data_IF_496998239792
#
_entry.id   IF_496998239792
#
_cell.length_a   1.000
_cell.length_b   1.000
_cell.length_c   1.000
_cell.angle_alpha   90.00
_cell.angle_beta   90.00
_cell.angle_gamma   90.00
#
_symmetry.space_group_name_H-M   'P 1'
#
loop_
_entity.id
_entity.type
_entity.pdbx_description
1 polymer ?
#
# COMPACT_ATOMS: atom_id res chain seq x y z
N UNK A 1 -14.89 -2.65 13.45
CA UNK A 1 -15.08 -2.15 11.78
C UNK A 1 -14.86 -3.09 11.23
N UNK A 2 -15.13 -3.60 10.30
CA UNK A 2 -14.40 -4.08 9.01
C UNK A 2 -14.23 -3.69 7.91
N UNK A 3 -12.93 -3.53 7.77
CA UNK A 3 -12.24 -2.94 6.53
C UNK A 3 -12.65 -3.35 4.99
N UNK A 4 -12.41 -3.18 3.99
CA UNK A 4 -13.39 -3.65 2.74
C UNK A 4 -11.37 -3.54 2.08
N UNK A 5 -11.35 -4.85 2.14
CA UNK A 5 -9.86 -5.51 1.98
C UNK A 5 -9.58 -4.73 0.49
N UNK A 6 -10.34 -5.44 -0.31
CA UNK A 6 -10.48 -4.46 -2.13
C UNK A 6 -10.18 -2.84 -2.14
N UNK A 7 -11.08 -2.42 -1.56
CA UNK A 7 -11.41 -1.11 -1.68
C UNK A 7 -10.10 -0.28 -0.97
N UNK A 8 -9.66 -0.71 0.05
CA UNK A 8 -8.48 -0.10 0.56
C UNK A 8 -7.23 -0.35 0.22
N UNK A 9 -7.10 -1.69 -0.36
CA UNK A 9 -5.44 -1.95 -1.37
C UNK A 9 -5.98 -1.37 -2.45
N UNK A 10 -6.87 -0.57 -3.35
CA UNK A 10 -6.98 0.19 -4.29
C UNK A 10 -6.63 1.45 -4.06
N UNK A 11 -7.42 1.48 -2.88
CA UNK A 11 -6.83 3.42 -2.49
C UNK A 11 -5.62 4.10 -2.08
N UNK A 12 -5.06 2.74 -1.71
CA UNK A 12 -3.34 2.86 -1.02
C UNK A 12 -2.86 2.80 -2.10
N UNK A 13 -3.04 1.88 -3.02
CA UNK A 13 -2.12 1.69 -4.81
C UNK A 13 -2.38 3.06 -5.33
N UNK A 14 -3.28 3.82 -5.62
CA UNK A 14 -3.60 5.27 -6.10
C UNK A 14 -2.98 6.23 -5.56
N UNK A 15 -2.92 6.67 -4.02
CA UNK A 15 -2.42 7.36 -3.47
C UNK A 15 -0.96 7.12 -3.61
N UNK A 16 -0.53 5.60 -3.68
CA UNK A 16 1.16 5.50 -3.41
C UNK A 16 1.87 6.03 -4.68
N UNK A 17 0.86 5.48 -6.23
CA UNK A 17 0.87 6.02 -7.39
C UNK A 17 1.24 7.63 -7.62
N UNK A 18 -0.01 8.06 -7.35
CA UNK A 18 0.55 9.98 -7.18
C UNK A 18 1.25 10.65 -6.61
N UNK A 19 1.21 9.90 -4.87
CA UNK A 19 2.76 10.29 -4.40
C UNK A 19 4.00 9.93 -5.05
N UNK A 20 3.98 9.26 -5.68
CA UNK A 20 5.13 8.27 -6.89
C UNK A 20 5.71 9.49 -7.99
N UNK A 21 4.66 9.84 -8.10
CA UNK A 21 4.58 11.19 -9.78
C UNK A 21 5.25 12.25 -9.15
N UNK A 22 4.38 12.70 -8.05
CA UNK A 22 5.09 13.88 -7.26
C UNK A 22 6.61 13.88 -7.32
N UNK A 23 7.12 12.44 -6.37
CA UNK A 23 8.45 12.30 -6.03
C UNK A 23 9.06 12.35 -7.81
N UNK A 24 8.46 11.74 -8.20
CA UNK A 24 9.49 11.61 -9.70
C UNK A 24 9.85 12.98 -10.02
N UNK A 25 8.52 13.79 -10.04
CA UNK A 25 8.77 15.47 -11.20
C UNK A 25 9.73 16.37 -9.69
N UNK A 26 9.85 16.47 -8.70
CA UNK A 26 10.92 16.83 -8.03
C UNK A 26 12.13 15.84 -8.16
N UNK A 27 12.37 14.72 -7.90
CA UNK A 27 13.78 14.15 -8.62
C UNK A 27 14.53 14.44 -10.45
N UNK A 28 13.41 14.83 -10.64
CA UNK A 28 13.69 15.72 -12.23
C UNK A 28 13.91 16.89 -12.55
N UNK A 29 13.91 17.31 -11.29
CA UNK A 29 13.75 18.99 -11.69
C UNK A 29 14.83 19.57 -10.64
N UNK A 30 15.08 18.63 -9.24
CA UNK A 30 16.06 19.34 -7.96
C UNK A 30 16.63 17.77 -7.75
N UNK A 31 17.34 17.29 -8.26
CA UNK A 31 17.70 16.13 -7.82
C UNK A 31 18.67 16.26 -6.33
N UNK A 32 19.29 17.32 -6.73
CA UNK A 32 20.59 17.19 -5.33
C UNK A 32 19.48 17.73 -4.00
N UNK A 33 18.43 18.37 -3.86
CA UNK A 33 17.95 18.53 -2.89
C UNK A 33 16.86 17.67 -2.73
N UNK A 34 15.91 16.95 -3.38
CA UNK A 34 15.25 15.67 -3.32
C UNK A 34 16.24 14.76 -3.00
N UNK A 35 17.62 14.43 -3.07
CA UNK A 35 18.36 13.72 -2.26
C UNK A 35 18.87 13.94 -1.07
N UNK A 36 19.24 15.01 -0.52
CA UNK A 36 19.55 15.44 0.75
C UNK A 36 18.01 15.53 1.75
N UNK A 37 17.23 16.01 0.97
CA UNK A 37 15.53 15.36 2.18
C UNK A 37 15.33 14.02 2.09
N UNK A 38 15.22 12.98 0.96
CA UNK A 38 15.37 11.88 1.50
C UNK A 38 16.26 11.39 2.39
N UNK A 39 17.66 11.76 2.28
CA UNK A 39 18.65 11.43 3.60
C UNK A 39 18.12 11.84 4.74
N UNK A 40 17.91 13.09 5.12
CA UNK A 40 17.49 13.19 6.42
C UNK A 40 16.10 12.56 7.00
N UNK A 41 15.00 12.24 5.86
CA UNK A 41 13.85 11.39 6.28
C UNK A 41 14.24 10.14 6.91
N UNK A 42 15.56 9.61 6.05
CA UNK A 42 15.75 7.95 6.04
C UNK A 42 17.23 7.80 7.18
N UNK A 43 17.28 8.88 7.85
CA UNK A 43 18.76 9.01 8.63
C UNK A 43 20.26 8.54 7.75
N UNK A 44 20.04 8.66 6.76
CA UNK A 44 21.56 7.51 5.99
C UNK A 44 21.99 8.97 4.88
N UNK A 45 22.99 8.44 4.36
CA UNK A 45 23.48 9.32 3.20
C UNK A 45 23.54 8.74 1.99
N UNK A 46 23.03 9.51 1.10
CA UNK A 46 22.29 8.80 -0.25
C UNK A 46 23.59 9.21 -1.51
N UNK A 47 24.18 10.20 -1.32
CA UNK A 47 25.46 10.99 -2.66
C UNK A 47 25.72 9.52 -3.30
N UNK A 48 26.41 8.61 -2.85
CA UNK A 48 26.67 7.23 -3.21
C UNK A 48 26.16 6.24 -4.11
N UNK A 49 24.77 6.70 -3.58
CA UNK A 49 23.71 5.54 -4.16
C UNK A 49 22.63 6.07 -5.21
N UNK A 50 22.48 7.18 -5.12
CA UNK A 50 21.56 7.94 -6.70
C UNK A 50 21.69 7.85 -7.56
N UNK A 51 21.09 7.17 -8.36
CA UNK A 51 20.88 7.02 -9.76
C UNK A 51 20.04 7.90 -11.06
N UNK A 52 20.39 8.25 -11.76
CA UNK A 52 19.49 9.34 -12.45
C UNK A 52 18.45 8.57 -13.06
N UNK A 53 17.01 9.85 -13.42
CA UNK A 53 16.26 9.17 -13.44
C UNK A 53 15.92 8.97 -14.81
N UNK A 54 16.01 7.11 -15.39
CA UNK A 54 15.69 6.72 -16.55
C UNK A 54 14.15 6.71 -17.03
N UNK A 55 13.71 6.87 -17.96
CA UNK A 55 12.11 6.25 -18.40
C UNK A 55 12.06 4.76 -17.65
N UNK A 56 13.36 3.72 -18.22
CA UNK A 56 12.96 2.69 -17.39
C UNK A 56 12.71 2.19 -16.41
N UNK A 57 13.83 3.21 -15.55
CA UNK A 57 13.37 3.26 -13.73
C UNK A 57 12.31 3.68 -13.52
N UNK A 58 11.71 4.68 -14.17
CA UNK A 58 10.37 5.77 -13.79
C UNK A 58 9.40 4.61 -13.82
N UNK A 59 9.44 3.54 -15.17
CA UNK A 59 8.57 3.00 -15.22
C UNK A 59 8.08 2.11 -14.39
N UNK A 60 9.48 1.20 -13.80
CA UNK A 60 9.37 0.33 -13.12
C UNK A 60 9.60 0.37 -11.93
N UNK A 61 10.04 1.59 -11.21
CA UNK A 61 9.05 2.33 -9.85
C UNK A 61 7.98 2.56 -9.80
N UNK A 62 7.11 3.24 -10.69
CA UNK A 62 5.74 3.32 -10.78
C UNK A 62 4.89 1.99 -10.57
N UNK A 63 5.33 1.35 -11.22
CA UNK A 63 4.70 -0.21 -11.26
C UNK A 63 4.63 -0.83 -9.99
N UNK A 64 6.26 -1.17 -9.62
CA UNK A 64 6.52 -1.80 -8.38
C UNK A 64 5.91 -1.31 -6.76
N UNK A 65 6.12 0.20 -7.20
CA UNK A 65 5.59 0.60 -6.06
C UNK A 65 4.25 0.51 -5.38
N UNK A 66 3.48 1.34 -6.59
CA UNK A 66 2.01 1.44 -6.53
C UNK A 66 1.25 -0.50 -6.66
N UNK A 67 1.79 -1.28 -6.90
CA UNK A 67 1.12 -2.89 -7.06
C UNK A 67 1.94 -3.60 -5.17
N UNK A 68 3.24 -2.83 -4.85
CA UNK A 68 3.69 -3.19 -3.52
C UNK A 68 3.05 -2.63 -2.77
N UNK A 69 2.40 -1.25 -2.72
CA UNK A 69 1.62 -0.46 -1.63
C UNK A 69 0.29 -1.40 -1.37
N UNK A 70 0.08 -1.36 -2.53
CA UNK A 70 -1.78 -2.09 -3.00
C UNK A 70 -1.63 -3.37 -2.29
N UNK A 71 -0.76 -4.27 -2.32
CA UNK A 71 -0.41 -5.58 -1.63
C UNK A 71 -0.56 -5.16 -0.10
N UNK A 72 0.95 -5.01 0.38
CA UNK A 72 0.74 -4.48 1.67
C UNK A 72 -0.62 -3.63 2.47
N UNK A 73 -1.08 -2.46 1.41
CA UNK A 73 -2.60 -2.15 1.69
C UNK A 73 -3.44 -3.53 2.23
N UNK A 74 -3.42 -4.42 1.44
CA UNK A 74 -4.62 -5.63 1.44
C UNK A 74 -4.26 -6.18 2.54
N UNK A 75 -3.16 -6.70 2.95
CA UNK A 75 -2.26 -7.42 3.65
C UNK A 75 -2.60 -6.67 5.21
N UNK A 76 -2.72 -5.15 5.37
CA UNK A 76 -3.29 -4.60 6.56
C UNK A 76 -4.61 -4.52 6.53
N UNK A 77 -5.29 -4.67 5.65
CA UNK A 77 -6.87 -4.58 6.53
C UNK A 77 -7.22 -6.16 6.39
N UNK A 78 -7.02 -7.13 5.78
CA UNK A 78 -6.97 -8.86 6.25
C UNK A 78 -6.33 -8.63 7.25
N UNK A 79 -5.16 -8.29 8.23
CA UNK A 79 -4.41 -8.52 9.33
C UNK A 79 -5.62 -8.05 10.34
N UNK A 80 -5.87 -6.36 10.33
CA UNK A 80 -6.76 -5.77 11.20
C UNK A 80 -8.24 -6.50 11.26
N UNK A 81 -8.80 -6.96 9.77
CA UNK A 81 -10.06 -7.52 10.30
C UNK A 81 -10.04 -9.11 10.94
N UNK A 82 -9.22 -9.62 10.86
CA UNK A 82 -8.74 -10.89 11.54
C UNK A 82 -8.28 -10.48 13.34
N UNK A 83 -7.94 -9.36 12.97
CA UNK A 83 -7.33 -9.02 14.63
C UNK A 83 -8.48 -8.35 15.63
N UNK A 84 -9.40 -7.98 14.59
CA UNK A 84 -10.52 -7.26 15.13
C UNK A 84 -11.70 -7.95 15.59
N UNK A 85 -11.15 -9.37 15.41
CA UNK A 85 -12.31 -10.27 15.62
C UNK A 85 -13.52 -10.58 14.57
N UNK A 86 -13.92 -9.33 13.58
CA UNK A 86 -14.72 -9.95 12.60
C UNK A 86 -15.26 -11.25 11.52
N UNK A 87 -13.85 -11.76 11.45
CA UNK A 87 -14.12 -13.04 10.88
C UNK A 87 -14.83 -13.99 11.82
N UNK A 88 -14.45 -13.95 12.86
CA UNK A 88 -14.96 -14.94 14.15
C UNK A 88 -16.50 -14.61 14.79
N UNK A 89 -16.32 -13.55 14.09
CA UNK A 89 -18.25 -13.36 14.58
C UNK A 89 -18.77 -13.66 13.07
N UNK A 90 -18.69 -13.69 11.95
CA UNK A 90 -19.20 -13.89 10.85
C UNK A 90 -19.26 -14.92 10.69
N UNK A 91 -18.31 -16.44 11.20
CA UNK A 91 -18.36 -17.41 11.07
C UNK A 91 -19.32 -18.43 12.27
N UNK A 92 -19.81 -16.76 12.97
CA UNK A 92 -20.92 -17.67 14.17
C UNK A 92 -22.37 -17.33 13.45
N UNK A 93 -22.28 -15.99 13.74
CA UNK A 93 -23.82 -15.77 12.73
C UNK A 93 -24.01 -16.37 11.19
N UNK A 94 -23.49 -16.63 10.39
CA UNK A 94 -23.45 -17.66 9.33
C UNK A 94 -23.85 -19.49 10.21
N UNK A 95 -23.24 -19.96 11.32
CA UNK A 95 -23.55 -21.15 11.74
C UNK A 95 -24.90 -20.77 12.48
N UNK A 96 -24.98 -20.14 13.22
CA UNK A 96 -26.38 -19.53 13.50
C UNK A 96 -27.38 -20.02 12.60
N UNK A 97 -27.46 -19.03 11.32
CA UNK A 97 -28.43 -18.86 10.28
C UNK A 97 -28.86 -20.42 9.68
N UNK A 98 -27.68 -21.38 9.70
CA UNK A 98 -27.66 -22.08 9.45
C UNK A 98 -28.54 -23.19 10.28
N UNK A 99 -28.02 -23.11 11.45
CA UNK A 99 -28.78 -23.69 12.41
C UNK A 99 -30.25 -23.54 12.66
N UNK A 100 -30.82 -22.28 12.35
CA UNK A 100 -31.90 -22.24 12.48
C UNK A 100 -32.94 -22.09 11.02
N UNK A 101 -32.49 -21.90 10.03
CA UNK A 101 -32.86 -23.00 8.84
C UNK A 101 -32.18 -24.29 8.32
N UNK A 102 -32.19 -25.14 9.06
CA UNK A 102 -31.91 -26.63 8.62
C UNK A 102 -32.80 -27.09 7.50
N UNK A 103 -32.34 -27.14 6.39
CA UNK A 103 -33.10 -27.47 5.17
C UNK A 103 -33.97 -28.81 5.30
N UNK A 104 -35.33 -28.08 5.17
CA UNK A 104 -36.20 -29.25 5.14
C UNK A 104 -36.02 -29.83 3.62
#
# INVERSE_FOLDING_TARGET
MKLNTRAFAIASAAIAAVLFLICAFFVAVAPRETTNFAGTLIHADLSGIMRSLTWGNFFIGLVSWTLGTGLVGAALAWLYNRLAGVESAEGRDSKVANRLSPAA
#
